data_IF_495276866347
#
_entry.id   IF_495276866347
#
_cell.length_a   1.000
_cell.length_b   1.000
_cell.length_c   1.000
_cell.angle_alpha   90.00
_cell.angle_beta   90.00
_cell.angle_gamma   90.00
#
_symmetry.space_group_name_H-M   'P 1'
#
loop_
_entity.id
_entity.type
_entity.pdbx_description
1 polymer ?
#
# COMPACT_ATOMS: atom_id res chain seq x y z
N UNK A 1 -0.37 -22.64 13.22
CA UNK A 1 -1.49 -22.27 12.49
C UNK A 1 -1.18 -21.39 10.95
N UNK A 2 -1.44 -21.90 10.23
CA UNK A 2 -1.63 -21.19 8.76
C UNK A 2 -1.22 -20.06 8.72
N UNK A 3 -0.63 -18.96 8.38
CA UNK A 3 -0.37 -17.63 7.65
C UNK A 3 -1.07 -16.78 7.71
N UNK A 4 -1.87 -16.11 8.00
CA UNK A 4 -3.40 -15.30 6.94
C UNK A 4 -2.77 -14.24 5.73
N UNK A 5 -2.96 -13.90 5.01
CA UNK A 5 -2.56 -12.65 4.32
C UNK A 5 -3.94 -12.15 3.32
N UNK A 6 -3.63 -10.60 3.76
CA UNK A 6 -4.48 -9.44 3.18
C UNK A 6 -3.81 -8.90 2.41
N UNK A 7 -4.24 -8.35 1.47
CA UNK A 7 -4.18 -7.31 0.72
C UNK A 7 -5.38 -5.81 0.88
N UNK A 8 -4.32 -4.44 1.61
CA UNK A 8 -5.30 -3.64 1.48
C UNK A 8 -5.48 -3.00 0.34
N UNK A 9 -6.12 -3.20 -0.59
CA UNK A 9 -6.49 -2.34 -1.96
C UNK A 9 -7.48 -2.60 -2.27
N UNK A 10 -8.07 -1.34 -2.95
CA UNK A 10 -9.62 -1.21 -3.32
C UNK A 10 -9.30 -1.51 -5.09
N UNK A 11 -7.98 -1.65 -5.86
CA UNK A 11 -7.98 -1.97 -7.17
C UNK A 11 -8.24 -2.93 -7.75
N UNK A 12 -8.63 -3.67 -8.28
CA UNK A 12 -9.12 -4.52 -9.12
C UNK A 12 -8.08 -5.37 -9.74
N UNK A 13 -7.23 -4.49 -10.43
CA UNK A 13 -6.59 -4.57 -11.13
C UNK A 13 -5.37 -5.72 -10.21
N UNK A 14 -4.67 -4.73 -8.98
CA UNK A 14 -3.57 -5.38 -7.90
C UNK A 14 -4.83 -6.36 -7.12
N UNK A 15 -5.61 -6.54 -6.96
CA UNK A 15 -6.71 -7.80 -6.71
C UNK A 15 -5.95 -9.35 -7.49
N UNK A 16 -6.43 -8.78 -8.80
CA UNK A 16 -6.03 -10.19 -9.88
C UNK A 16 -4.59 -10.12 -9.70
N UNK A 17 -4.37 -9.73 -9.58
CA UNK A 17 -2.12 -9.49 -10.09
C UNK A 17 -1.64 -10.51 -8.82
N UNK A 18 -2.13 -9.88 -7.05
CA UNK A 18 -1.58 -10.77 -6.19
C UNK A 18 -2.63 -11.97 -6.14
N UNK A 19 -3.44 -12.04 -6.74
CA UNK A 19 -4.30 -13.60 -6.29
C UNK A 19 -3.77 -14.10 -7.31
N UNK A 20 -2.62 -14.08 -8.74
CA UNK A 20 -2.50 -15.27 -9.37
C UNK A 20 -0.80 -15.93 -8.55
N UNK A 21 -0.34 -14.53 -7.79
CA UNK A 21 0.49 -15.13 -6.76
C UNK A 21 0.33 -15.53 -5.47
N UNK A 22 -0.80 -15.18 -4.92
CA UNK A 22 -1.29 -15.75 -3.85
C UNK A 22 -3.05 -15.97 -4.11
N UNK A 23 -3.25 -17.24 -4.06
CA UNK A 23 -4.59 -17.43 -4.52
C UNK A 23 -5.51 -17.33 -2.89
N UNK A 24 -5.43 -17.52 -2.33
CA UNK A 24 -5.84 -17.58 -0.57
C UNK A 24 -5.55 -16.19 -0.46
N UNK A 25 -5.59 -15.09 -1.03
CA UNK A 25 -5.78 -13.59 -0.05
C UNK A 25 -6.81 -13.57 0.02
N UNK A 26 -6.91 -12.75 0.94
CA UNK A 26 -8.37 -11.76 1.17
C UNK A 26 -7.75 -10.60 0.25
N UNK A 27 -9.08 -9.91 -0.40
CA UNK A 27 -8.63 -7.89 0.25
C UNK A 27 -9.61 -7.57 0.32
N UNK A 28 -9.56 -6.16 1.02
CA UNK A 28 -10.09 -5.35 1.85
C UNK A 28 -9.44 -3.80 1.17
N UNK A 29 -10.66 -3.32 1.00
CA UNK A 29 -10.71 -2.06 0.71
C UNK A 29 -10.25 -0.98 1.80
N UNK A 30 -9.09 -0.43 2.05
CA UNK A 30 -8.93 0.56 3.02
C UNK A 30 -9.84 1.97 2.86
N UNK A 31 -10.16 2.26 4.26
CA UNK A 31 -10.65 3.27 4.30
C UNK A 31 -10.16 4.98 5.09
N UNK A 32 -9.93 5.68 4.15
CA UNK A 32 -8.53 6.35 4.68
C UNK A 32 -8.87 7.74 3.50
N UNK A 33 -7.95 8.79 3.95
CA UNK A 33 -7.81 10.09 3.32
C UNK A 33 -6.80 10.38 2.39
N UNK A 34 -7.06 9.80 1.00
CA UNK A 34 -5.82 9.88 0.16
C UNK A 34 -5.11 11.53 -0.18
N UNK A 35 -6.03 12.52 0.22
CA UNK A 35 -5.33 14.07 0.01
C UNK A 35 -3.96 13.99 -0.05
N UNK A 36 -3.40 14.99 -0.90
CA UNK A 36 -1.86 15.26 -1.00
C UNK A 36 -1.87 16.11 0.49
N UNK A 37 -0.53 16.02 1.16
CA UNK A 37 -0.47 17.32 2.10
C UNK A 37 0.37 18.42 1.83
N UNK A 38 -0.17 19.51 1.97
CA UNK A 38 0.96 20.94 1.62
C UNK A 38 2.58 20.70 1.65
N UNK A 39 3.33 20.88 0.58
CA UNK A 39 4.55 20.31 0.26
C UNK A 39 5.28 18.86 1.03
N UNK A 40 4.34 18.07 0.77
CA UNK A 40 4.11 16.34 0.83
C UNK A 40 5.30 16.04 -0.76
N UNK A 41 6.21 15.54 -0.39
CA UNK A 41 7.29 15.43 -1.39
C UNK A 41 6.72 13.56 -1.81
N UNK A 42 6.19 13.57 -3.15
CA UNK A 42 5.43 12.40 -3.56
C UNK A 42 5.97 11.27 -3.15
N UNK A 43 7.38 11.02 -2.37
CA UNK A 43 7.67 9.43 -2.39
C UNK A 43 7.05 9.43 -0.57
N UNK A 44 7.47 10.50 0.14
CA UNK A 44 6.34 10.61 1.55
C UNK A 44 5.06 10.08 1.49
N UNK A 45 4.16 10.93 0.45
CA UNK A 45 3.00 10.87 -0.10
C UNK A 45 2.59 9.47 -0.28
N UNK A 46 3.32 8.54 -1.31
CA UNK A 46 3.12 7.08 -1.46
C UNK A 46 3.40 6.22 0.11
N UNK A 47 4.73 6.44 0.68
CA UNK A 47 4.81 6.03 2.13
C UNK A 47 3.67 5.63 2.97
N UNK A 48 3.23 7.36 3.61
CA UNK A 48 2.30 7.52 4.14
C UNK A 48 1.00 6.80 3.67
N UNK A 49 0.27 6.75 2.44
CA UNK A 49 -0.88 6.06 1.79
C UNK A 49 -0.18 4.87 2.09
N UNK A 50 0.70 4.37 1.72
CA UNK A 50 1.04 2.51 1.79
C UNK A 50 0.77 2.55 3.86
N UNK A 51 1.63 3.24 4.04
CA UNK A 51 0.83 2.68 5.94
C UNK A 51 -0.30 2.96 5.76
N UNK A 52 -1.07 4.34 6.06
CA UNK A 52 -2.37 4.31 6.34
C UNK A 52 -3.10 3.01 5.95
N UNK A 53 -3.21 2.39 4.64
CA UNK A 53 -4.25 1.83 4.11
C UNK A 53 -3.89 0.67 4.67
N UNK A 54 -2.26 0.31 4.95
CA UNK A 54 -2.07 -1.44 6.11
C UNK A 54 -2.88 -1.22 7.85
N UNK A 55 -2.88 0.07 8.23
CA UNK A 55 -3.35 0.63 9.53
C UNK A 55 -4.53 0.59 9.32
N UNK A 56 -5.49 1.16 8.26
CA UNK A 56 -6.82 0.83 8.74
C UNK A 56 -7.45 -0.29 8.59
N UNK A 57 -6.91 -1.31 7.87
CA UNK A 57 -6.76 -2.74 7.79
C UNK A 57 -6.58 -3.18 9.32
N UNK A 58 -5.45 -2.91 9.36
CA UNK A 58 -5.25 -3.63 11.59
C UNK A 58 -6.09 -3.29 12.34
N UNK A 59 -6.35 -2.08 12.38
CA UNK A 59 -8.07 -1.32 13.46
C UNK A 59 -9.01 -2.30 13.28
N UNK A 60 -9.47 -2.17 11.72
CA UNK A 60 -10.94 -3.40 11.62
C UNK A 60 -10.56 -4.63 11.95
N UNK A 61 -9.77 -5.47 11.36
CA UNK A 61 -9.40 -6.52 11.44
C UNK A 61 -8.98 -7.80 12.99
N UNK A 62 -8.37 -6.71 13.73
CA UNK A 62 -6.99 -7.20 14.41
C UNK A 62 -6.60 -8.27 14.88
N UNK A 63 -5.72 -8.30 13.49
CA UNK A 63 -4.99 -9.66 12.99
C UNK A 63 -4.27 -10.42 14.01
N UNK A 64 -4.20 -11.76 14.00
CA UNK A 64 -3.60 -12.76 14.09
C UNK A 64 -2.52 -13.79 13.24
N UNK A 65 -1.07 -13.81 13.59
CA UNK A 65 -0.64 -14.37 12.37
C UNK A 65 -0.67 -13.97 10.92
N UNK A 66 -1.07 -12.41 11.09
CA UNK A 66 -1.48 -12.22 9.44
C UNK A 66 -0.22 -11.50 9.36
N UNK A 67 -0.23 -11.37 8.02
CA UNK A 67 0.50 -10.50 6.88
C UNK A 67 -0.61 -9.76 6.24
N UNK A 68 -0.02 -8.33 6.09
CA UNK A 68 -0.82 -7.20 5.35
C UNK A 68 0.33 -6.63 4.39
N UNK A 69 -0.21 -6.85 3.39
CA UNK A 69 0.02 -6.43 2.04
C UNK A 69 -1.09 -4.81 1.47
N UNK A 70 0.19 -3.79 1.49
CA UNK A 70 -0.41 -2.32 1.17
C UNK A 70 0.50 -1.66 -0.15
N UNK A 71 0.08 -1.19 -0.79
CA UNK A 71 0.64 -0.61 -1.71
C UNK A 71 -0.29 0.84 -2.60
N UNK A 72 0.96 2.13 -2.59
CA UNK A 72 0.77 3.20 -2.61
C UNK A 72 2.02 3.39 -4.26
N UNK A 73 1.08 4.31 -5.22
CA UNK A 73 1.98 4.64 -6.26
C UNK A 73 1.44 6.09 -6.66
N UNK A 74 2.18 6.87 -7.26
CA UNK A 74 1.83 8.21 -8.12
C UNK A 74 2.86 8.74 -9.01
N UNK A 75 2.10 10.04 -9.28
CA UNK A 75 2.22 10.62 -10.69
C UNK A 75 3.14 12.08 -9.89
N UNK A 76 4.06 12.18 -10.85
CA UNK A 76 5.31 13.93 -10.06
C UNK A 76 5.33 14.89 -11.22
N UNK A 77 4.65 14.95 -12.59
CA UNK A 77 5.21 15.32 -14.00
C UNK A 77 5.96 16.72 -13.83
N UNK A 78 7.52 16.57 -14.29
CA UNK A 78 8.00 17.37 -15.20
C UNK A 78 7.63 18.29 -16.03
N UNK A 79 6.10 18.94 -16.02
CA UNK A 79 5.78 20.35 -16.90
C UNK A 79 6.11 21.06 -16.09
N UNK A 80 6.53 22.37 -16.81
CA UNK A 80 6.83 23.82 -16.36
C UNK A 80 5.54 24.36 -15.11
N UNK A 81 4.68 23.61 -15.24
CA UNK A 81 3.44 24.27 -14.94
C UNK A 81 2.91 22.91 -14.04
N UNK A 82 2.83 23.25 -12.74
CA UNK A 82 2.87 22.47 -11.70
C UNK A 82 2.97 20.56 -11.67
N UNK A 83 3.43 19.98 -10.84
CA UNK A 83 3.67 18.83 -9.95
C UNK A 83 2.70 17.63 -11.18
N UNK A 84 2.45 17.15 -12.24
CA UNK A 84 1.27 16.08 -12.05
C UNK A 84 1.83 14.96 -13.28
N UNK A 85 1.74 14.01 -12.72
CA UNK A 85 2.45 12.95 -13.52
C UNK A 85 4.13 12.18 -14.11
N UNK A 86 4.90 12.72 -13.24
CA UNK A 86 6.23 11.47 -13.49
C UNK A 86 6.12 10.14 -12.77
N UNK A 87 5.77 9.21 -13.34
CA UNK A 87 6.00 7.91 -13.38
C UNK A 87 6.97 7.13 -13.06
N UNK A 88 7.58 7.23 -11.70
CA UNK A 88 8.64 6.86 -11.12
C UNK A 88 8.31 6.35 -9.85
N UNK A 89 8.40 4.73 -10.13
CA UNK A 89 8.04 3.70 -9.10
C UNK A 89 9.36 3.39 -8.42
N UNK A 90 8.92 3.65 -7.29
CA UNK A 90 10.06 3.89 -5.69
C UNK A 90 10.10 2.24 -5.27
N UNK A 91 10.58 1.35 -5.59
CA UNK A 91 10.87 0.14 -4.28
C UNK A 91 11.33 0.35 -3.44
N UNK A 92 10.27 0.44 -2.96
CA UNK A 92 10.96 0.48 -1.11
C UNK A 92 11.12 -0.71 -0.69
N UNK A 93 12.46 -1.44 -1.26
CA UNK A 93 12.62 -2.59 -0.76
C UNK A 93 13.81 -1.98 0.80
N UNK A 94 13.32 -2.65 1.57
CA UNK A 94 13.87 -2.66 2.70
C UNK A 94 13.25 -3.56 3.67
N UNK A 95 13.71 -4.72 4.24
CA UNK A 95 12.92 -6.08 4.85
C UNK A 95 13.64 -5.59 6.01
N UNK A 96 12.18 -5.67 7.10
CA UNK A 96 12.95 -6.31 8.81
C UNK A 96 11.48 -7.15 8.96
N UNK A 97 11.55 -8.21 8.78
CA UNK A 97 10.31 -9.68 9.18
C UNK A 97 10.41 -9.81 10.80
N UNK A 98 9.84 -8.86 11.38
CA UNK A 98 9.16 -8.80 12.30
C UNK A 98 7.63 -9.76 12.14
N UNK A 99 7.07 -10.45 13.61
CA UNK A 99 5.69 -11.08 13.40
C UNK A 99 4.23 -9.37 12.38
N UNK A 100 4.87 -8.30 13.21
CA UNK A 100 4.03 -7.17 13.38
C UNK A 100 4.49 -6.14 11.97
N UNK A 101 5.28 -6.81 11.08
CA UNK A 101 5.19 -5.75 9.78
C UNK A 101 4.90 -5.75 8.77
N UNK A 102 4.54 -4.40 8.38
CA UNK A 102 3.43 -3.47 7.62
C UNK A 102 4.46 -3.81 6.36
N UNK A 103 4.33 -4.79 5.28
CA UNK A 103 4.71 -5.15 3.79
C UNK A 103 4.21 -3.56 3.20
N UNK A 104 5.08 -2.90 2.94
CA UNK A 104 4.63 -1.64 1.68
C UNK A 104 5.73 -2.43 0.33
N UNK A 105 4.46 -2.87 -0.81
CA UNK A 105 4.78 -3.10 -2.18
C UNK A 105 4.73 -1.47 -3.43
#
# INVERSE_FOLDING_TARGET
MPKRFILASSSPYRINLIKTLLPNVEAYTPDIDESILQGEPPQALVKRLAQAKAQAIIERVKPKNTIIIASDQVGVSMTKSSPKHIQKIVPLANFNLSPDSVLNL
#
